data_IF_363058965773
#
_entry.id   IF_363058965773
#
_cell.length_a   1.000
_cell.length_b   1.000
_cell.length_c   1.000
_cell.angle_alpha   90.00
_cell.angle_beta   90.00
_cell.angle_gamma   90.00
#
_symmetry.space_group_name_H-M   'P 1'
#
loop_
_entity.id
_entity.type
_entity.pdbx_description
1 polymer ?
#
# COMPACT_ATOMS: atom_id res chain seq x y z
N UNK A 1 46.34 -62.48 19.77
CA UNK A 1 46.05 -62.12 20.60
C UNK A 1 45.21 -60.85 20.37
N UNK A 2 43.48 -61.45 20.65
CA UNK A 2 42.79 -61.23 21.82
C UNK A 2 42.99 -59.84 22.05
N UNK A 3 41.39 -59.32 21.42
CA UNK A 3 41.10 -58.19 22.91
C UNK A 3 41.52 -56.57 22.81
N UNK A 4 40.53 -55.56 22.41
CA UNK A 4 39.70 -54.87 22.93
C UNK A 4 38.12 -53.78 22.56
N UNK A 5 37.22 -54.16 22.58
CA UNK A 5 36.21 -53.16 22.78
C UNK A 5 36.51 -52.28 23.55
N UNK A 6 36.13 -50.92 22.84
CA UNK A 6 35.87 -49.83 24.10
C UNK A 6 35.36 -48.72 23.12
N UNK A 7 33.82 -48.02 22.55
CA UNK A 7 33.01 -47.05 22.71
C UNK A 7 33.87 -45.89 22.60
N UNK A 8 33.30 -44.87 21.88
CA UNK A 8 32.80 -43.57 21.73
C UNK A 8 31.96 -43.34 20.67
N UNK A 9 30.37 -43.93 21.23
CA UNK A 9 29.28 -43.21 20.41
C UNK A 9 29.01 -41.54 21.14
N UNK A 10 29.61 -40.17 20.64
CA UNK A 10 28.84 -39.26 21.01
C UNK A 10 29.37 -37.65 20.05
N UNK A 11 28.41 -37.39 19.57
CA UNK A 11 28.32 -36.02 18.57
C UNK A 11 28.86 -35.78 17.36
N UNK A 12 27.62 -35.61 16.76
CA UNK A 12 27.58 -34.35 15.96
C UNK A 12 26.05 -34.66 15.03
N UNK A 13 24.81 -34.44 15.89
CA UNK A 13 23.50 -34.33 14.64
C UNK A 13 23.78 -32.28 14.42
N UNK A 14 24.44 -31.77 13.99
CA UNK A 14 24.04 -30.27 13.50
C UNK A 14 24.35 -29.71 11.98
N UNK A 15 23.20 -29.41 11.66
CA UNK A 15 23.46 -28.57 10.83
C UNK A 15 22.99 -28.95 9.28
N UNK A 16 21.87 -29.52 9.29
CA UNK A 16 21.17 -29.36 8.13
C UNK A 16 20.25 -28.39 7.96
N UNK A 17 20.76 -27.31 7.78
CA UNK A 17 19.75 -25.78 7.39
C UNK A 17 19.45 -26.07 6.21
N UNK A 18 18.24 -26.32 5.61
CA UNK A 18 17.99 -25.80 4.41
C UNK A 18 17.65 -24.28 4.35
N UNK A 19 18.53 -23.73 3.67
CA UNK A 19 18.20 -22.35 2.98
C UNK A 19 17.27 -22.89 1.75
N UNK A 20 15.79 -23.39 1.75
CA UNK A 20 14.70 -22.80 0.95
C UNK A 20 14.59 -21.29 0.74
N UNK A 21 15.31 -20.82 0.42
CA UNK A 21 15.57 -19.29 -0.37
C UNK A 21 14.07 -19.96 -1.09
N UNK A 22 12.91 -18.87 -0.40
CA UNK A 22 11.64 -19.06 -1.63
C UNK A 22 11.64 -18.44 -2.39
N UNK A 23 12.62 -18.57 -3.50
CA UNK A 23 12.27 -17.29 -4.81
C UNK A 23 11.19 -17.41 -5.09
N UNK A 24 10.14 -16.47 -4.15
CA UNK A 24 8.81 -16.09 -4.75
C UNK A 24 9.00 -15.42 -6.23
N UNK A 25 8.02 -15.39 -7.00
CA UNK A 25 7.74 -14.59 -8.32
C UNK A 25 7.91 -13.32 -8.07
N UNK A 26 9.33 -12.83 -8.96
CA UNK A 26 9.76 -11.18 -8.99
C UNK A 26 8.20 -10.49 -9.34
N UNK A 27 7.28 -10.98 -8.88
CA UNK A 27 6.05 -9.33 -9.00
C UNK A 27 7.04 -8.34 -9.28
N UNK A 28 6.79 -7.50 -9.95
CA UNK A 28 8.04 -5.82 -9.69
C UNK A 28 6.72 -5.42 -8.40
N UNK A 29 8.08 -5.50 -7.60
CA UNK A 29 7.69 -4.76 -5.78
C UNK A 29 7.67 -3.09 -7.15
N UNK A 30 6.41 -2.74 -7.21
CA UNK A 30 5.45 -1.25 -7.70
C UNK A 30 5.95 -0.44 -6.21
N UNK A 31 6.66 0.42 -5.81
CA UNK A 31 6.83 1.36 -5.18
C UNK A 31 5.46 1.25 -4.27
N UNK A 32 5.31 2.17 -3.15
CA UNK A 32 4.04 2.50 -2.07
C UNK A 32 2.79 3.54 -3.57
N UNK A 33 3.89 4.42 -3.35
CA UNK A 33 3.08 5.74 -4.62
C UNK A 33 2.60 5.15 -5.55
N UNK A 34 2.89 4.29 -6.85
CA UNK A 34 2.65 3.61 -7.63
C UNK A 34 1.39 2.66 -7.34
N UNK A 35 1.51 1.93 -6.77
CA UNK A 35 0.44 0.80 -5.94
C UNK A 35 -0.61 1.41 -5.44
N UNK A 36 -0.93 2.87 -4.80
CA UNK A 36 -1.63 3.33 -4.60
C UNK A 36 -2.45 4.13 -5.59
N UNK A 37 -1.69 4.89 -6.77
CA UNK A 37 -2.01 5.50 -7.76
C UNK A 37 -2.60 4.11 -8.54
N UNK A 38 -2.18 3.09 -8.49
CA UNK A 38 -3.07 2.11 -9.47
C UNK A 38 -4.50 1.72 -9.02
N UNK A 39 -3.88 1.63 -7.60
CA UNK A 39 -5.91 1.34 -7.09
C UNK A 39 -6.43 2.79 -7.52
N UNK A 40 -6.29 4.21 -7.18
CA UNK A 40 -7.07 5.33 -7.28
C UNK A 40 -7.48 5.66 -9.06
N UNK A 41 -6.53 5.05 -10.18
CA UNK A 41 -7.01 5.25 -11.08
C UNK A 41 -7.86 3.78 -11.76
N UNK A 42 -7.81 3.14 -10.78
CA UNK A 42 -8.86 1.54 -11.11
C UNK A 42 -10.54 2.20 -10.95
N UNK A 43 -11.03 2.80 -12.52
CA UNK A 43 -12.50 3.73 -12.72
C UNK A 43 -13.47 2.87 -12.90
N UNK A 44 -13.07 1.26 -13.77
CA UNK A 44 -14.18 0.76 -13.58
C UNK A 44 -15.39 0.55 -13.18
N UNK A 45 -16.17 0.45 -14.05
CA UNK A 45 -18.04 0.50 -13.45
C UNK A 45 -18.22 1.58 -13.17
N UNK A 46 -17.20 2.74 -13.52
CA UNK A 46 -18.04 3.94 -12.71
C UNK A 46 -18.96 4.88 -13.85
N UNK A 47 -18.79 3.97 -15.19
CA UNK A 47 -19.10 5.15 -16.21
C UNK A 47 -18.84 6.52 -16.81
N UNK A 48 -17.48 6.98 -16.05
CA UNK A 48 -17.27 8.35 -16.16
C UNK A 48 -17.37 8.90 -17.75
N UNK A 49 -17.21 9.91 -17.64
CA UNK A 49 -16.95 10.79 -19.47
C UNK A 49 -15.41 10.37 -19.13
N UNK A 50 -14.61 11.20 -20.57
CA UNK A 50 -13.37 11.40 -20.76
C UNK A 50 -13.10 12.68 -20.05
N UNK A 51 -13.97 13.37 -20.17
CA UNK A 51 -13.13 15.03 -18.88
C UNK A 51 -13.30 14.56 -17.54
N UNK A 52 -14.02 13.67 -17.21
CA UNK A 52 -14.24 13.31 -15.54
C UNK A 52 -12.74 12.51 -15.50
N UNK A 53 -12.69 11.69 -16.36
CA UNK A 53 -11.67 10.31 -15.95
C UNK A 53 -10.25 11.28 -16.73
N UNK A 54 -9.84 12.38 -17.26
CA UNK A 54 -9.08 13.18 -16.85
C UNK A 54 -8.61 13.55 -15.90
N UNK A 55 -9.67 14.49 -15.42
CA UNK A 55 -9.76 14.96 -14.31
C UNK A 55 -9.44 14.26 -13.15
N UNK A 56 -9.86 13.42 -12.57
CA UNK A 56 -9.53 12.18 -12.06
C UNK A 56 -8.48 12.03 -12.02
N UNK A 57 -8.03 11.24 -13.19
CA UNK A 57 -6.25 10.83 -13.11
C UNK A 57 -5.51 11.74 -12.56
N UNK A 58 -5.50 13.13 -13.31
CA UNK A 58 -5.15 14.56 -12.57
C UNK A 58 -4.48 14.52 -11.11
N UNK A 59 -5.90 14.81 -10.48
CA UNK A 59 -6.33 14.34 -9.14
C UNK A 59 -5.60 13.74 -8.57
N UNK A 60 -5.92 12.18 -8.71
CA UNK A 60 -5.31 11.48 -8.27
C UNK A 60 -3.40 11.14 -8.13
N UNK A 61 -3.02 11.88 -9.48
CA UNK A 61 -1.54 12.09 -9.16
C UNK A 61 -1.00 13.19 -8.31
N UNK A 62 -1.23 14.19 -8.25
CA UNK A 62 -1.30 15.25 -7.05
C UNK A 62 -1.53 14.83 -5.73
N UNK A 63 -3.13 14.00 -5.71
CA UNK A 63 -3.20 13.45 -4.13
C UNK A 63 -2.18 12.97 -3.78
N UNK A 64 -1.47 11.42 -4.41
CA UNK A 64 -0.46 10.51 -3.96
C UNK A 64 0.96 11.66 -4.01
N UNK A 65 1.27 12.52 -4.71
CA UNK A 65 2.35 13.12 -4.57
C UNK A 65 2.24 13.74 -2.73
N UNK A 66 1.51 14.74 -2.78
CA UNK A 66 0.75 15.36 -1.90
C UNK A 66 1.05 14.18 -0.58
N UNK A 67 0.43 13.15 -0.58
CA UNK A 67 0.54 11.88 0.61
C UNK A 67 1.78 11.75 0.67
N UNK A 68 2.62 11.12 -0.30
CA UNK A 68 4.31 10.90 0.20
C UNK A 68 4.77 12.20 0.61
N UNK A 69 4.72 13.08 -0.06
CA UNK A 69 5.51 14.78 0.54
C UNK A 69 5.02 14.56 2.49
N UNK A 70 3.67 14.70 2.82
CA UNK A 70 2.86 14.38 4.08
C UNK A 70 4.07 13.24 4.55
N UNK A 71 3.99 11.78 4.24
CA UNK A 71 4.51 10.82 4.84
C UNK A 71 6.27 11.01 5.31
N UNK A 72 6.88 11.89 4.15
CA UNK A 72 8.20 11.51 4.48
C UNK A 72 8.51 13.41 4.80
N UNK A 73 7.75 14.16 5.10
CA UNK A 73 8.14 15.78 6.13
C UNK A 73 8.44 15.15 7.24
N UNK A 74 9.43 15.92 7.91
CA UNK A 74 9.87 15.92 8.81
C UNK A 74 8.65 16.32 9.90
N UNK A 75 7.48 16.69 9.88
CA UNK A 75 6.44 17.57 11.01
C UNK A 75 6.27 16.34 11.76
N UNK A 76 5.45 16.72 13.06
CA UNK A 76 5.11 15.56 14.26
C UNK A 76 4.02 15.12 13.51
N UNK A 77 3.54 13.98 14.34
CA UNK A 77 2.75 12.91 13.82
C UNK A 77 1.35 13.87 13.91
N UNK A 78 1.11 14.52 14.61
CA UNK A 78 0.22 15.31 14.95
C UNK A 78 -0.45 15.89 14.08
N UNK A 79 0.74 16.52 13.19
CA UNK A 79 0.89 17.91 12.27
C UNK A 79 0.27 16.84 10.97
N UNK A 80 1.13 15.73 10.72
CA UNK A 80 0.95 15.07 9.35
C UNK A 80 -0.51 14.72 9.61
N UNK A 81 -1.21 14.08 10.81
CA UNK A 81 -2.81 13.51 10.68
C UNK A 81 -3.67 14.72 10.37
N UNK A 82 -2.98 16.22 10.89
CA UNK A 82 -4.24 17.03 10.41
C UNK A 82 -4.01 17.17 8.97
N UNK A 83 -2.64 17.07 8.62
CA UNK A 83 -2.37 17.29 6.67
C UNK A 83 -3.08 16.13 6.07
N UNK A 84 -3.55 14.81 6.61
CA UNK A 84 -3.91 14.10 5.82
C UNK A 84 -5.47 14.01 6.31
N UNK A 85 -5.78 15.01 7.13
CA UNK A 85 -7.21 14.79 7.42
C UNK A 85 -7.84 16.36 6.54
N UNK A 86 -6.65 17.14 6.13
CA UNK A 86 -7.22 18.29 4.99
C UNK A 86 -6.81 17.84 3.45
N UNK A 87 -6.11 16.71 3.50
CA UNK A 87 -6.06 16.29 1.94
C UNK A 87 -7.34 15.38 1.94
N UNK A 88 -7.71 14.77 2.85
CA UNK A 88 -8.90 13.86 2.68
C UNK A 88 -10.92 15.11 2.18
N UNK A 89 -10.16 15.84 3.17
CA UNK A 89 -11.54 17.01 2.48
C UNK A 89 -11.67 17.47 1.66
N UNK A 90 -10.56 17.62 1.37
CA UNK A 90 -9.90 18.38 -0.05
C UNK A 90 -10.42 17.69 -1.05
N UNK A 91 -9.99 16.72 -1.18
CA UNK A 91 -10.61 15.55 -2.11
C UNK A 91 -11.67 15.01 -2.37
N UNK A 92 -12.41 14.74 -1.00
CA UNK A 92 -13.85 14.84 -0.63
C UNK A 92 -14.34 15.62 -1.71
N UNK A 93 -14.49 17.13 -1.59
CA UNK A 93 -15.34 18.24 -2.03
C UNK A 93 -14.63 17.95 -3.57
N UNK A 94 -13.32 17.63 -4.38
CA UNK A 94 -12.98 17.82 -5.43
C UNK A 94 -13.98 16.74 -6.18
N UNK A 95 -13.99 15.13 -5.48
CA UNK A 95 -14.69 14.16 -6.22
C UNK A 95 -16.13 14.28 -6.15
N UNK A 96 -16.37 15.04 -4.81
CA UNK A 96 -18.02 15.33 -5.00
C UNK A 96 -18.65 16.29 -6.11
N UNK A 97 -17.55 16.80 -6.40
CA UNK A 97 -17.83 18.37 -7.58
C UNK A 97 -18.19 17.70 -9.01
N UNK A 98 -16.81 16.42 -9.07
CA UNK A 98 -16.42 16.17 -10.47
C UNK A 98 -17.78 15.21 -10.63
N UNK A 99 -18.01 14.25 -9.71
CA UNK A 99 -18.67 12.85 -9.95
C UNK A 99 -20.22 13.03 -9.23
N UNK A 100 -20.40 13.65 -8.47
CA UNK A 100 -21.63 13.90 -7.88
C UNK A 100 -21.40 12.99 -6.48
N UNK A 101 -22.84 12.77 -5.57
CA UNK A 101 -22.21 12.07 -4.16
C UNK A 101 -22.28 10.56 -4.02
N UNK A 102 -23.31 10.09 -5.53
CA UNK A 102 -23.49 8.88 -5.80
C UNK A 102 -21.92 8.17 -6.50
N UNK A 103 -21.65 8.78 -7.45
CA UNK A 103 -20.53 7.79 -7.63
C UNK A 103 -18.90 7.95 -7.17
N UNK A 104 -19.09 9.93 -6.88
CA UNK A 104 -18.15 9.54 -5.00
C UNK A 104 -18.11 8.49 -4.19
N UNK A 105 -19.31 8.11 -4.21
CA UNK A 105 -19.56 7.18 -3.05
C UNK A 105 -19.27 5.81 -3.49
N UNK A 106 -19.45 5.39 -4.92
CA UNK A 106 -19.16 4.11 -5.12
C UNK A 106 -17.45 4.13 -5.34
N UNK A 107 -16.78 4.78 -5.85
CA UNK A 107 -15.35 5.47 -6.65
C UNK A 107 -14.95 5.07 -4.81
N UNK A 108 -15.23 5.91 -3.93
CA UNK A 108 -14.60 5.51 -2.80
C UNK A 108 -14.46 3.92 -1.79
N UNK A 109 -15.87 3.41 -2.28
CA UNK A 109 -16.11 2.30 -1.76
C UNK A 109 -14.77 1.26 -1.98
N UNK A 110 -14.91 1.63 -3.79
CA UNK A 110 -13.75 1.04 -4.66
C UNK A 110 -12.25 1.08 -3.77
N UNK A 111 -11.92 2.00 -3.89
CA UNK A 111 -10.76 2.67 -3.00
C UNK A 111 -10.34 2.23 -1.76
N UNK A 112 -11.23 1.97 -0.78
CA UNK A 112 -11.20 1.48 0.30
C UNK A 112 -10.84 0.21 0.57
N UNK A 113 -11.50 -0.86 -0.73
CA UNK A 113 -11.28 -1.40 -0.26
C UNK A 113 -9.28 -2.40 -1.36
N UNK A 114 -9.38 -1.33 -2.20
CA UNK A 114 -8.08 -1.54 -2.99
C UNK A 114 -6.91 -1.31 -1.51
N UNK A 115 -7.10 -0.04 -0.86
CA UNK A 115 -6.09 0.35 -0.17
C UNK A 115 -5.78 0.02 1.28
N UNK A 116 -7.02 -1.02 1.45
CA UNK A 116 -6.97 -1.86 3.02
C UNK A 116 -5.86 -2.89 2.82
N UNK A 117 -5.29 -3.29 2.26
CA UNK A 117 -4.12 -4.29 2.02
C UNK A 117 -2.68 -3.93 2.58
N UNK A 118 -3.02 -2.13 2.06
CA UNK A 118 -1.62 -1.73 2.13
C UNK A 118 -2.01 -0.39 3.46
N UNK A 119 -2.81 -0.58 4.40
CA UNK A 119 -3.14 0.44 5.18
C UNK A 119 -1.79 0.41 6.40
N UNK A 120 -1.44 -1.08 6.67
CA UNK A 120 -0.28 -1.04 7.20
C UNK A 120 1.13 -0.58 6.95
N UNK A 121 1.01 -0.41 5.88
CA UNK A 121 2.40 0.35 4.97
C UNK A 121 1.97 1.84 4.75
N UNK A 122 1.05 2.51 4.81
CA UNK A 122 0.52 4.01 4.61
C UNK A 122 0.63 4.46 6.37
N UNK A 123 0.32 3.36 7.05
CA UNK A 123 0.16 4.59 8.30
C UNK A 123 -0.57 5.27 8.56
N UNK A 124 -0.14 6.41 8.91
CA UNK A 124 -1.18 7.68 9.08
C UNK A 124 -1.49 8.20 7.87
N UNK A 125 -0.77 8.19 6.70
CA UNK A 125 -1.54 8.12 5.48
C UNK A 125 -2.72 7.90 5.04
N UNK A 126 -3.51 6.37 5.53
CA UNK A 126 -4.50 5.81 5.53
C UNK A 126 -5.27 6.54 5.65
N UNK A 127 -5.77 8.03 6.93
CA UNK A 127 -5.98 8.56 7.16
C UNK A 127 -6.77 9.93 5.78
N UNK A 128 -6.19 9.62 5.10
CA UNK A 128 -6.35 10.55 3.45
C UNK A 128 -7.49 9.78 2.81
N UNK A 129 -7.90 8.50 3.28
CA UNK A 129 -9.02 8.24 2.35
C UNK A 129 -10.41 7.79 3.40
#
# INVERSE_FOLDING_TARGET
MKKLTMMAFIGIFIFLASNAQAQGLKIPKMDLSSQVLGILDNTKGLGLNADQESKLKKDNKSFVDELIKISGSNASDEDKKASFLGLKNKRTKFLTDLMGSDLFRKYSGQILKGINPLKSKLGLAALAF
#
